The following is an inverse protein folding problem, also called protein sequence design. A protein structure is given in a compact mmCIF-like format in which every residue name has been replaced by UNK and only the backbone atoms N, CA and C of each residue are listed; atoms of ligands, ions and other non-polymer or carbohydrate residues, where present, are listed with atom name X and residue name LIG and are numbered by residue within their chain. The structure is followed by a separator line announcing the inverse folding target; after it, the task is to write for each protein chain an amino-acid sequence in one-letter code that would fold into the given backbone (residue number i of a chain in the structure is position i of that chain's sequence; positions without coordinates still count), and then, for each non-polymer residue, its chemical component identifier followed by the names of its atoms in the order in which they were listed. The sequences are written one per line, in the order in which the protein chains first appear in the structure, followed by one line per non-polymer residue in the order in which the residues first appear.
data_IF_572513904630
#
_entry.id   IF_572513904630
#
_cell.length_a   1.000
_cell.length_b   1.000
_cell.length_c   1.000
_cell.angle_alpha   90.00
_cell.angle_beta   90.00
_cell.angle_gamma   90.00
#
_symmetry.space_group_name_H-M   'P 1'
#
loop_
_entity.id
_entity.type
_entity.pdbx_description
1 polymer ?
#
# COMPACT_ATOMS: atom_id res chain seq x y z
N UNK A 1 22.96 -1.97 7.22
CA UNK A 1 23.74 -0.11 7.67
C UNK A 1 22.94 0.49 5.99
N UNK A 2 22.37 1.86 7.11
CA UNK A 2 21.36 2.12 6.25
C UNK A 2 22.37 3.28 5.75
N UNK A 3 21.60 3.40 4.24
CA UNK A 3 21.73 4.23 3.34
C UNK A 3 21.58 5.73 3.27
N UNK A 4 22.54 6.17 2.75
CA UNK A 4 22.34 7.85 3.27
C UNK A 4 22.07 8.47 1.44
N UNK A 5 21.24 9.60 1.40
CA UNK A 5 20.73 10.54 0.02
C UNK A 5 22.08 10.66 -0.65
N UNK A 6 22.82 11.16 -0.56
CA UNK A 6 24.49 11.13 -1.04
C UNK A 6 25.06 9.95 -1.92
N UNK A 7 24.80 8.53 -0.62
CA UNK A 7 25.11 7.31 -1.42
C UNK A 7 24.05 6.60 -2.45
N UNK A 8 22.70 7.16 -2.36
CA UNK A 8 21.31 7.05 -3.32
C UNK A 8 22.05 7.43 -4.61
N UNK A 9 22.46 9.00 -4.58
CA UNK A 9 22.67 9.69 -5.45
C UNK A 9 24.20 9.47 -6.42
N UNK A 10 24.88 8.61 -5.74
CA UNK A 10 26.45 8.16 -6.03
C UNK A 10 26.44 6.94 -6.83
N UNK A 11 25.33 5.92 -6.33
CA UNK A 11 25.50 4.38 -7.01
C UNK A 11 24.88 4.54 -8.60
N UNK A 12 26.26 3.47 -9.03
CA UNK A 12 25.49 3.45 -10.34
C UNK A 12 25.69 1.92 -10.23
N UNK A 13 25.23 1.39 -11.81
CA UNK A 13 25.00 -0.13 -11.88
C UNK A 13 26.47 -0.58 -12.77
N UNK A 14 27.08 -1.53 -12.75
CA UNK A 14 28.05 -2.22 -12.92
C UNK A 14 29.56 -1.60 -11.85
N UNK A 15 29.24 -0.78 -11.19
CA UNK A 15 30.06 0.11 -9.87
C UNK A 15 29.68 -0.25 -8.71
N UNK A 16 28.42 -0.07 -8.29
CA UNK A 16 28.02 -0.70 -6.91
C UNK A 16 27.43 -2.39 -7.05
N UNK A 17 27.14 -2.95 -5.70
CA UNK A 17 26.06 -4.06 -5.79
C UNK A 17 24.52 -3.30 -6.53
N UNK A 18 24.45 -4.75 -7.31
CA UNK A 18 22.76 -4.36 -8.40
C UNK A 18 22.08 -4.10 -7.05
N UNK A 19 21.92 -4.85 -5.68
CA UNK A 19 21.16 -4.17 -4.76
C UNK A 19 21.78 -4.04 -3.16
N UNK A 20 22.00 -2.38 -3.45
CA UNK A 20 21.81 -1.86 -1.69
C UNK A 20 21.29 -1.85 -1.08
N UNK A 21 21.53 -2.38 0.16
CA UNK A 21 20.61 -2.65 0.91
C UNK A 21 20.55 -1.51 2.13
N UNK A 22 19.52 -0.81 2.82
CA UNK A 22 19.17 0.53 3.61
C UNK A 22 18.68 -0.39 4.94
N UNK A 23 19.15 -1.14 4.92
CA UNK A 23 18.46 -2.28 6.12
C UNK A 23 16.64 -2.65 5.99
N UNK A 24 16.28 -3.34 7.32
CA UNK A 24 14.88 -3.60 6.91
C UNK A 24 14.04 -4.21 6.19
N UNK A 25 14.72 -5.06 5.40
CA UNK A 25 14.25 -5.66 3.95
C UNK A 25 14.09 -4.51 3.18
N UNK A 26 14.56 -3.56 3.24
CA UNK A 26 14.19 -2.00 2.28
C UNK A 26 15.96 -1.73 1.38
N UNK A 27 15.89 -1.68 0.42
CA UNK A 27 16.46 -1.65 -1.04
C UNK A 27 16.57 -0.62 -1.94
N UNK A 28 17.65 -0.08 -2.33
CA UNK A 28 17.81 0.30 -3.79
C UNK A 28 18.64 -0.78 -4.81
N UNK A 29 17.51 -0.77 -5.69
CA UNK A 29 18.25 -1.77 -6.68
C UNK A 29 18.56 -0.55 -8.27
N UNK A 30 19.69 -0.80 -8.24
CA UNK A 30 20.34 0.05 -9.56
C UNK A 30 19.91 -0.79 -10.83
N UNK A 31 19.28 -0.67 -11.83
CA UNK A 31 19.46 -0.83 -12.99
C UNK A 31 20.86 -0.24 -14.39
N UNK A 32 20.71 -1.64 -15.22
CA UNK A 32 21.72 -0.98 -16.25
C UNK A 32 21.28 0.33 -17.24
N UNK A 33 19.82 0.71 -17.29
CA UNK A 33 19.39 2.04 -17.36
C UNK A 33 20.07 3.08 -17.26
N UNK A 34 20.82 3.04 -15.88
CA UNK A 34 21.35 4.10 -14.91
C UNK A 34 19.82 4.26 -14.38
N UNK A 35 18.40 3.65 -13.85
CA UNK A 35 17.25 3.75 -13.45
C UNK A 35 17.50 3.56 -12.16
N UNK A 36 16.92 4.28 -10.62
CA UNK A 36 17.06 3.68 -9.66
C UNK A 36 15.75 3.48 -9.06
N UNK A 37 15.50 2.01 -8.51
CA UNK A 37 14.54 2.07 -7.67
C UNK A 37 14.62 1.21 -6.73
N UNK A 38 13.90 1.65 -5.19
CA UNK A 38 13.24 1.54 -4.14
C UNK A 38 12.94 0.22 -4.25
N UNK A 39 12.92 -0.85 -3.34
CA UNK A 39 12.22 -2.08 -3.25
C UNK A 39 12.21 -2.60 -1.72
N UNK A 40 11.00 -3.35 -1.45
CA UNK A 40 11.02 -4.14 -0.35
C UNK A 40 11.11 -5.36 -0.45
N UNK A 41 11.24 -6.24 0.65
CA UNK A 41 10.85 -7.81 -0.09
C UNK A 41 10.54 -8.55 1.51
N UNK A 42 9.15 -8.98 1.16
CA UNK A 42 8.31 -9.24 2.15
C UNK A 42 8.17 -11.22 2.31
N UNK A 43 8.05 -11.51 3.39
CA UNK A 43 7.34 -12.80 3.01
C UNK A 43 6.18 -12.55 2.11
N UNK A 44 5.66 -13.94 1.04
CA UNK A 44 4.30 -14.24 0.54
C UNK A 44 3.54 -14.51 1.32
N UNK A 45 2.98 -14.79 2.34
CA UNK A 45 2.42 -15.35 3.37
C UNK A 45 2.98 -14.95 4.97
N UNK A 46 2.17 -15.53 5.86
CA UNK A 46 2.61 -14.87 6.99
C UNK A 46 3.54 -16.16 7.66
N UNK A 47 4.72 -16.51 8.33
CA UNK A 47 4.95 -17.76 8.70
C UNK A 47 6.07 -18.18 7.41
N UNK A 48 5.95 -17.69 6.41
CA UNK A 48 6.96 -18.30 5.22
C UNK A 48 8.19 -17.95 5.01
N UNK A 49 9.05 -18.85 4.58
CA UNK A 49 10.52 -18.68 4.13
C UNK A 49 10.78 -17.93 2.60
N UNK A 50 9.57 -18.33 1.59
CA UNK A 50 9.43 -17.48 0.59
C UNK A 50 9.64 -16.15 0.24
N UNK A 51 10.31 -15.60 0.14
CA UNK A 51 10.14 -13.99 0.08
C UNK A 51 10.37 -13.33 -1.01
N UNK A 52 9.50 -12.26 -1.09
CA UNK A 52 8.64 -11.54 -2.90
C UNK A 52 9.63 -10.29 -2.98
N UNK A 53 9.58 -9.60 -3.59
CA UNK A 53 10.18 -8.15 -4.02
C UNK A 53 8.85 -7.55 -4.48
N UNK A 54 8.69 -6.42 -3.57
CA UNK A 54 7.60 -5.42 -4.19
C UNK A 54 8.50 -3.49 -4.22
N UNK A 55 8.06 -3.37 -5.44
CA UNK A 55 8.67 -1.83 -6.20
C UNK A 55 7.64 -1.12 -5.60
N UNK A 56 8.58 0.16 -4.96
CA UNK A 56 7.80 1.06 -3.88
C UNK A 56 8.08 2.40 -5.25
N UNK A 57 8.97 2.58 -5.63
CA UNK A 57 9.02 3.88 -6.87
C UNK A 57 10.33 3.81 -7.21
N UNK A 58 10.53 4.66 -8.12
CA UNK A 58 11.72 4.99 -8.43
C UNK A 58 12.62 6.41 -8.19
N UNK A 59 13.74 6.22 -7.64
CA UNK A 59 13.99 7.66 -7.33
C UNK A 59 14.34 8.62 -8.60
N UNK A 60 14.83 9.43 -8.84
CA UNK A 60 14.52 10.90 -7.88
C UNK A 60 12.86 10.85 -7.61
N UNK A 61 11.89 9.92 -8.55
CA UNK A 61 10.46 10.64 -7.80
C UNK A 61 10.19 10.70 -6.82
N UNK A 62 10.24 9.53 -5.87
CA UNK A 62 10.37 9.26 -4.45
C UNK A 62 11.47 9.62 -3.87
N UNK A 63 11.46 9.90 -2.49
CA UNK A 63 12.99 10.73 -2.01
C UNK A 63 13.12 9.19 -0.99
N UNK A 64 14.63 8.94 -0.46
CA UNK A 64 14.60 8.04 0.11
C UNK A 64 13.39 8.11 1.88
N UNK A 65 13.73 8.86 1.98
CA UNK A 65 12.43 8.97 3.38
C UNK A 65 11.08 8.53 3.06
N UNK A 66 10.64 8.97 1.47
CA UNK A 66 9.44 8.59 1.58
C UNK A 66 9.44 6.63 1.21
N UNK A 67 10.25 6.62 0.34
CA UNK A 67 10.72 4.89 0.74
C UNK A 67 10.76 4.30 1.43
N UNK A 68 11.42 4.68 2.79
CA UNK A 68 11.24 4.15 3.75
C UNK A 68 9.89 4.04 4.35
N UNK A 69 9.13 5.26 4.52
CA UNK A 69 7.97 5.46 5.19
C UNK A 69 6.92 4.37 4.68
N UNK A 70 7.00 4.14 3.66
CA UNK A 70 6.57 3.11 2.27
C UNK A 70 6.56 2.06 2.44
N UNK A 71 8.26 1.46 2.90
CA UNK A 71 8.37 0.07 3.32
C UNK A 71 8.27 -0.11 4.70
N UNK A 72 7.57 0.72 5.64
CA UNK A 72 7.41 0.50 6.89
C UNK A 72 6.27 0.24 6.76
N UNK A 73 5.27 0.83 6.16
CA UNK A 73 3.67 0.39 5.49
C UNK A 73 3.68 -0.55 5.22
N UNK A 74 4.83 -1.29 3.73
CA UNK A 74 4.55 -2.96 3.35
C UNK A 74 4.87 -3.83 3.95
N UNK A 75 5.42 -3.78 5.09
CA UNK A 75 5.80 -4.29 6.09
C UNK A 75 4.87 -4.96 6.76
N UNK A 76 4.42 -3.49 7.45
CA UNK A 76 2.95 -3.67 8.62
C UNK A 76 1.78 -4.10 7.87
N UNK A 77 1.62 -4.10 6.69
CA UNK A 77 0.53 -4.89 5.84
C UNK A 77 1.02 -6.27 5.79
N UNK A 78 2.13 -6.85 5.50
CA UNK A 78 2.70 -8.48 5.15
C UNK A 78 2.23 -9.22 6.69
N UNK A 79 2.90 -8.43 7.70
CA UNK A 79 2.70 -8.57 9.05
C UNK A 79 0.86 -9.16 9.55
N UNK A 80 0.11 -8.19 9.17
CA UNK A 80 -1.50 -8.27 9.02
C UNK A 80 -1.79 -9.23 7.91
N UNK A 81 -1.32 -10.34 7.17
CA UNK A 81 -1.24 -11.81 6.53
C UNK A 81 -1.84 -10.88 4.93
N UNK A 82 -1.69 -9.58 4.47
CA UNK A 82 -1.55 -8.91 3.42
C UNK A 82 -1.19 -9.71 2.39
N UNK A 83 -1.34 -9.94 1.19
CA UNK A 83 -0.60 -10.94 0.15
C UNK A 83 -0.01 -9.89 -0.63
N UNK A 84 1.10 -10.26 -1.19
CA UNK A 84 1.73 -9.46 -2.28
C UNK A 84 1.46 -8.57 -3.02
N UNK A 85 0.02 -9.17 -3.71
CA UNK A 85 -0.80 -8.88 -4.60
C UNK A 85 -1.90 -7.63 -3.81
N UNK A 86 -2.13 -7.87 -2.91
CA UNK A 86 -3.03 -6.95 -1.90
C UNK A 86 -1.87 -5.69 -2.10
N UNK A 87 -0.94 -5.96 -1.88
CA UNK A 87 0.02 -4.85 -1.55
C UNK A 87 0.35 -4.03 -2.75
N UNK A 88 0.55 -4.14 -3.86
CA UNK A 88 0.71 -3.84 -5.14
C UNK A 88 -0.49 -3.31 -5.82
N UNK A 89 -1.63 -3.70 -5.37
CA UNK A 89 -2.90 -2.76 -5.98
C UNK A 89 -3.12 -1.73 -4.53
N UNK A 90 -2.72 -1.88 -3.83
CA UNK A 90 -3.10 -0.35 -2.78
C UNK A 90 -1.65 0.02 -2.81
N UNK A 91 -0.54 0.26 -3.53
CA UNK A 91 0.53 1.11 -3.68
C UNK A 91 -0.06 1.80 -4.95
N UNK A 92 -0.52 1.23 -6.06
CA UNK A 92 -0.82 1.46 -7.23
C UNK A 92 -2.16 2.80 -6.46
N UNK A 93 -2.88 2.10 -5.47
CA UNK A 93 -4.07 3.71 -5.29
C UNK A 93 -3.63 4.07 -5.10
N UNK A 94 -2.83 4.50 -4.02
CA UNK A 94 -2.98 5.63 -3.12
C UNK A 94 -1.37 6.35 -3.53
N UNK A 95 -0.70 6.81 -4.41
CA UNK A 95 0.04 7.90 -4.25
C UNK A 95 -1.38 9.07 -5.31
N UNK A 96 -2.26 9.61 -4.67
CA UNK A 96 -2.65 10.35 -4.72
C UNK A 96 -2.42 11.42 -3.42
N UNK A 97 -1.41 12.01 -3.19
CA UNK A 97 -1.18 13.25 -2.45
C UNK A 97 -1.61 12.69 -0.77
N UNK A 98 -0.33 12.99 -0.06
CA UNK A 98 -0.53 13.07 1.58
C UNK A 98 -1.32 13.99 2.35
N UNK A 99 -1.54 15.26 1.21
CA UNK A 99 -2.07 16.37 1.64
C UNK A 99 -3.43 16.91 0.96
N UNK A 100 -4.63 15.86 0.86
CA UNK A 100 -5.88 16.19 0.75
C UNK A 100 -6.23 15.24 1.81
N UNK A 101 -7.06 16.44 2.57
CA UNK A 101 -8.27 15.82 3.55
C UNK A 101 -9.21 15.88 2.78
N UNK A 102 -9.95 14.87 2.17
CA UNK A 102 -10.77 14.19 1.63
C UNK A 102 -11.49 13.21 3.00
N UNK A 103 -12.23 14.07 4.00
CA UNK A 103 -13.30 13.24 4.44
C UNK A 103 -14.67 12.84 3.61
N UNK A 104 -14.16 11.77 3.08
CA UNK A 104 -15.31 10.96 3.18
C UNK A 104 -16.10 10.83 3.77
N UNK A 105 -17.56 11.40 4.49
CA UNK A 105 -18.43 10.72 5.05
C UNK A 105 -18.68 10.02 5.03
N UNK A 106 -19.19 8.88 5.42
CA UNK A 106 -20.11 7.70 5.36
C UNK A 106 -21.54 8.54 4.73
N UNK A 107 -21.93 7.77 3.78
CA UNK A 107 -23.36 8.15 2.91
C UNK A 107 -24.45 8.42 4.43
N UNK A 108 -24.82 9.27 4.33
CA UNK A 108 -26.13 10.10 5.32
C UNK A 108 -27.66 8.79 4.72
N UNK A 109 -27.87 7.90 5.61
CA UNK A 109 -29.26 6.98 5.44
C UNK A 109 -30.26 8.09 5.07
N UNK A 110 -30.67 8.74 4.21
CA UNK A 110 -32.08 9.53 4.61
C UNK A 110 -33.57 8.55 5.18
N UNK A 111 -34.00 9.29 6.13
CA UNK A 111 -35.00 8.77 6.18
C UNK A 111 -35.73 8.83 5.72
N UNK A 112 -36.58 7.59 4.63
CA UNK A 112 -37.45 8.16 3.76
C UNK A 112 -38.82 8.01 4.59
N UNK A 113 -39.78 9.45 5.27
CA UNK A 113 -40.52 8.97 6.11
C UNK A 113 -41.95 9.63 4.43
N UNK A 114 -42.80 8.59 4.72
CA UNK A 114 -44.18 8.99 3.85
C UNK A 114 -44.65 7.68 3.87
N UNK A 115 -45.94 8.57 4.70
CA UNK A 115 -47.27 7.95 5.13
C UNK A 115 -48.64 8.12 4.15
N UNK A 116 -49.38 6.98 3.61
CA UNK A 116 -51.12 6.78 3.53
C UNK A 116 -51.08 5.45 3.17
N UNK A 117 -52.02 5.00 4.75
CA UNK A 117 -53.68 4.98 4.42
C UNK A 117 -54.91 4.05 3.68
N UNK A 118 -55.29 3.23 4.13
CA UNK A 118 -56.16 2.80 3.69
C UNK A 118 -56.72 0.85 3.94
N UNK A 119 -56.66 0.48 4.85
CA UNK A 119 -58.29 -0.09 5.31
C UNK A 119 -58.99 -1.19 4.54
N UNK A 120 -59.70 -1.65 4.73
CA UNK A 120 -60.38 -3.01 4.92
C UNK A 120 -60.25 -4.68 5.11
N UNK A 121 -60.08 -4.69 6.72
CA UNK A 121 -61.38 -5.83 7.14
C UNK A 121 -61.86 -7.22 6.39
N UNK A 122 -61.78 -7.86 6.70
CA UNK A 122 -62.55 -9.20 7.12
C UNK A 122 -62.13 -9.95 8.18
N UNK A 123 -62.95 -10.72 8.55
CA UNK A 123 -62.67 -11.84 10.25
C UNK A 123 -62.83 -13.01 9.35
N UNK A 124 -62.17 -14.32 10.18
CA UNK A 124 -62.67 -15.45 10.77
C UNK A 124 -61.68 -16.32 11.06
N UNK A 125 -61.40 -16.40 12.38
CA UNK A 125 -62.11 -17.68 13.28
C UNK A 125 -60.96 -18.82 12.85
N UNK A 126 -60.31 -19.59 13.91
CA UNK A 126 -60.64 -20.20 14.94
C UNK A 126 -60.16 -21.34 14.84
N UNK A 127 -59.73 -22.15 15.85
CA UNK A 127 -59.46 -23.90 15.99
C UNK A 127 -59.59 -24.92 15.02
#
# INVERSE_FOLDING_TARGET
MNLTVKQVEAAKFGFSQERLSDGNDHYQRLYPSGKKGFQVQIAVTDGQRRRVWINLDDFPKVSLRQARDTAVWVRMQASRGWSAEQIRVALQGDIADPQSPSLAEPPALKPHSGASRGSGSTASGAA
#
